data_IF_849181438086
#
_entry.id   IF_849181438086
#
_cell.length_a   1.000
_cell.length_b   1.000
_cell.length_c   1.000
_cell.angle_alpha   90.00
_cell.angle_beta   90.00
_cell.angle_gamma   90.00
#
_symmetry.space_group_name_H-M   'P 1'
#
loop_
_entity.id
_entity.type
_entity.pdbx_description
1 polymer ?
#
# COMPACT_ATOMS: atom_id res chain seq x y z
N UNK A 1 -7.95 1.78 -0.32
CA UNK A 1 -8.80 1.46 0.77
C UNK A 1 -9.32 0.18 1.02
N UNK A 2 -9.88 -0.20 0.03
CA UNK A 2 -10.15 -1.78 0.43
C UNK A 2 -8.89 -2.70 0.31
N UNK A 3 -8.49 -3.56 1.58
CA UNK A 3 -7.13 -4.13 1.82
C UNK A 3 -8.11 -5.72 1.48
N UNK A 4 -7.27 -6.40 0.28
CA UNK A 4 -8.20 -7.85 0.28
C UNK A 4 -7.20 -8.67 1.45
N UNK A 5 -7.51 -9.96 1.22
CA UNK A 5 -7.12 -11.23 2.46
C UNK A 5 -5.64 -11.31 1.73
N UNK A 6 -5.02 -11.28 0.86
CA UNK A 6 -3.51 -11.49 0.75
C UNK A 6 -2.92 -10.64 1.28
N UNK A 7 -3.00 -9.37 1.50
CA UNK A 7 -2.88 -8.22 1.87
C UNK A 7 -2.65 -8.49 3.56
N UNK A 8 -3.97 -8.87 3.63
CA UNK A 8 -3.64 -9.18 5.33
C UNK A 8 -3.16 -10.16 6.06
N UNK A 9 -2.90 -11.42 5.15
CA UNK A 9 -1.99 -12.65 5.26
C UNK A 9 -0.69 -11.67 5.41
N UNK A 10 -0.46 -11.30 4.76
CA UNK A 10 1.51 -10.22 4.88
C UNK A 10 1.42 -9.37 6.05
N UNK A 11 -0.07 -8.87 6.53
CA UNK A 11 0.33 -7.80 7.54
C UNK A 11 0.18 -8.78 8.84
N UNK A 12 -0.13 -10.00 8.99
CA UNK A 12 -0.26 -11.12 10.16
C UNK A 12 1.32 -11.65 9.75
N UNK A 13 1.87 -12.05 8.48
CA UNK A 13 3.27 -12.53 8.78
C UNK A 13 4.19 -11.19 9.47
N UNK A 14 3.78 -9.66 9.01
CA UNK A 14 4.51 -8.71 10.13
C UNK A 14 4.34 -8.74 11.24
N UNK A 15 3.14 -9.43 11.71
CA UNK A 15 3.09 -10.01 13.22
C UNK A 15 1.39 -9.70 13.68
N UNK A 16 1.09 -10.36 14.73
CA UNK A 16 -0.15 -10.15 15.10
C UNK A 16 -0.77 -9.18 15.93
N UNK A 17 0.12 -8.34 16.45
CA UNK A 17 -0.54 -7.12 16.64
C UNK A 17 -0.43 -5.79 15.25
N UNK A 18 0.01 -6.23 14.53
CA UNK A 18 0.28 -5.13 13.07
C UNK A 18 -1.02 -5.41 12.50
N UNK A 19 -1.28 -7.22 12.67
CA UNK A 19 -3.15 -7.05 12.11
C UNK A 19 -3.86 -6.65 12.54
N UNK A 20 -4.03 -6.88 13.95
CA UNK A 20 -4.73 -6.08 14.83
C UNK A 20 -4.98 -4.91 14.89
N UNK A 21 -3.87 -4.02 14.83
CA UNK A 21 -3.97 -2.22 14.60
C UNK A 21 -4.61 -2.19 13.28
N UNK A 22 -4.47 -2.73 12.12
CA UNK A 22 -4.93 -2.57 10.66
C UNK A 22 -6.21 -3.55 10.97
N UNK A 23 -6.98 -3.75 11.87
CA UNK A 23 -8.43 -4.35 11.53
C UNK A 23 -9.30 -3.25 12.99
N UNK A 24 -8.25 -2.48 13.92
CA UNK A 24 -8.66 -1.75 14.27
C UNK A 24 -9.17 -0.37 13.61
N UNK A 25 -8.66 0.42 12.84
CA UNK A 25 -8.62 0.95 12.08
C UNK A 25 -9.23 1.13 10.57
N UNK A 26 -9.67 -0.31 10.44
CA UNK A 26 -11.11 -0.73 9.19
C UNK A 26 -12.06 -0.95 9.52
N UNK A 27 -13.24 -0.48 8.39
CA UNK A 27 -14.35 -1.36 8.60
C UNK A 27 -14.34 -2.08 8.34
N UNK A 28 -15.28 -3.63 8.64
CA UNK A 28 -15.46 -4.79 8.81
C UNK A 28 -16.07 -4.97 7.28
N UNK A 29 -15.89 -6.11 6.88
CA UNK A 29 -16.44 -6.41 5.12
C UNK A 29 -17.70 -6.44 5.62
N UNK A 30 -18.72 -6.49 6.19
CA UNK A 30 -20.16 -6.91 6.48
C UNK A 30 -20.47 -5.64 6.16
N UNK A 31 -19.99 -4.35 6.75
CA UNK A 31 -20.19 -3.31 6.34
C UNK A 31 -20.00 -2.35 4.95
N UNK A 32 -19.17 -3.16 4.50
CA UNK A 32 -18.83 -2.17 3.02
C UNK A 32 -19.39 -3.36 1.97
N UNK A 33 -20.13 -4.56 1.87
CA UNK A 33 -20.45 -5.15 0.89
C UNK A 33 -21.85 -4.93 -0.16
N UNK A 34 -22.33 -3.59 -0.13
CA UNK A 34 -23.41 -2.58 -0.14
C UNK A 34 -22.89 -1.75 -1.63
N UNK A 35 -23.05 -2.10 -2.74
CA UNK A 35 -22.67 -1.03 -4.08
C UNK A 35 -23.95 -0.80 -4.76
N UNK A 36 -25.04 0.73 -4.71
CA UNK A 36 -25.60 1.41 -4.81
C UNK A 36 -25.90 1.88 -5.79
N UNK A 37 -26.30 1.78 -7.15
CA UNK A 37 -26.57 2.70 -8.18
C UNK A 37 -27.45 3.74 -8.24
N UNK A 38 -27.80 5.05 -7.85
CA UNK A 38 -29.02 5.66 -7.32
C UNK A 38 -28.35 7.26 -8.31
N UNK A 39 -29.75 7.60 -8.53
CA UNK A 39 -29.87 9.02 -9.14
C UNK A 39 -29.02 10.20 -7.96
N UNK A 40 -29.15 10.27 -6.72
CA UNK A 40 -28.77 10.99 -5.56
C UNK A 40 -28.75 9.80 -4.71
N UNK A 41 -27.82 10.72 -3.60
CA UNK A 41 -27.84 10.08 -2.52
C UNK A 41 -29.21 9.73 -1.72
N UNK A 42 -30.03 11.02 -1.85
CA UNK A 42 -31.54 11.28 -1.37
C UNK A 42 -32.39 10.94 -2.43
N UNK A 43 -31.92 10.04 -3.72
CA UNK A 43 -32.93 9.92 -5.15
C UNK A 43 -33.45 8.54 -4.93
N UNK A 44 -34.10 8.39 -6.32
CA UNK A 44 -34.00 6.60 -6.44
C UNK A 44 -33.14 5.71 -6.66
N UNK A 45 -33.23 5.04 -5.97
CA UNK A 45 -32.01 3.10 -6.18
C UNK A 45 -32.74 2.85 -7.60
N UNK A 46 -31.58 2.85 -8.55
CA UNK A 46 -31.60 1.92 -9.57
C UNK A 46 -31.56 0.28 -10.04
N UNK A 47 -30.35 0.06 -8.86
CA UNK A 47 -30.24 -1.07 -8.59
C UNK A 47 -28.86 -1.54 -7.43
N UNK A 48 -28.62 -2.36 -6.87
CA UNK A 48 -27.71 -3.05 -5.76
C UNK A 48 -26.65 -3.90 -6.14
N UNK A 49 -25.53 -3.98 -6.10
CA UNK A 49 -24.62 -5.20 -6.00
C UNK A 49 -24.37 -5.54 -5.06
N UNK A 50 -24.33 -6.56 -4.31
CA UNK A 50 -23.08 -7.48 -3.31
C UNK A 50 -22.23 -7.39 -3.98
N UNK A 51 -21.45 -7.16 -3.22
CA UNK A 51 -20.17 -6.62 -3.70
C UNK A 51 -19.22 -7.15 -2.59
N UNK A 52 -17.55 -7.13 -2.84
CA UNK A 52 -16.78 -7.92 -1.46
C UNK A 52 -17.28 -9.02 -0.79
N UNK A 53 -17.69 -10.39 -1.50
CA UNK A 53 -17.78 -11.09 -0.82
C UNK A 53 -18.99 -11.04 0.17
N UNK A 54 -20.28 -10.34 -0.31
CA UNK A 54 -21.29 -9.80 1.04
C UNK A 54 -22.21 -11.36 0.44
N UNK A 55 -22.27 -12.02 -1.20
CA UNK A 55 -23.23 -12.86 -1.70
C UNK A 55 -23.09 -14.09 -1.22
N UNK A 56 -23.91 -14.50 0.06
CA UNK A 56 -23.50 -15.58 0.71
C UNK A 56 -22.68 -17.03 0.37
N UNK A 57 -22.95 -17.09 -1.37
CA UNK A 57 -21.68 -18.07 -1.62
C UNK A 57 -20.72 -17.71 -2.23
N UNK A 58 -20.33 -16.73 -2.62
CA UNK A 58 -18.65 -15.51 -2.45
C UNK A 58 -18.31 -15.69 -0.95
N UNK A 59 -19.12 -15.53 -0.15
CA UNK A 59 -19.03 -15.26 1.21
C UNK A 59 -18.79 -16.42 1.59
N UNK A 60 -18.69 -17.69 1.55
CA UNK A 60 -18.47 -19.26 2.14
C UNK A 60 -17.03 -19.17 1.23
N UNK A 61 -17.12 -19.43 0.18
CA UNK A 61 -15.83 -19.02 -0.34
C UNK A 61 -14.47 -17.78 0.01
N UNK A 62 -15.04 -16.58 0.53
CA UNK A 62 -14.29 -16.25 0.71
C UNK A 62 -13.33 -16.82 2.39
N UNK A 63 -14.43 -17.45 2.92
CA UNK A 63 -14.28 -17.93 4.72
C UNK A 63 -13.50 -18.76 4.27
N UNK A 64 -13.07 -19.58 3.48
CA UNK A 64 -12.96 -20.93 3.14
C UNK A 64 -11.05 -20.35 2.55
N UNK A 65 -11.10 -19.66 1.74
CA UNK A 65 -9.78 -19.23 1.16
C UNK A 65 -8.45 -18.79 1.78
N UNK A 66 -8.89 -18.06 3.06
CA UNK A 66 -8.27 -16.83 3.89
C UNK A 66 -8.06 -17.46 5.57
N UNK A 67 -7.30 -17.39 6.55
CA UNK A 67 -8.03 -17.32 7.29
C UNK A 67 -7.83 -15.86 8.11
N UNK A 68 -7.26 -14.77 6.83
CA UNK A 68 -7.70 -13.17 7.34
C UNK A 68 -8.85 -12.71 6.78
N UNK A 69 -9.48 -11.40 6.60
CA UNK A 69 -10.66 -11.14 6.06
C UNK A 69 -10.45 -9.86 5.38
N UNK A 70 -11.28 -9.69 4.18
CA UNK A 70 -10.91 -8.32 3.67
C UNK A 70 -11.91 -7.49 4.49
N UNK A 71 -11.17 -6.17 4.49
CA UNK A 71 -11.86 -4.90 5.35
C UNK A 71 -11.34 -3.17 4.30
N UNK A 72 -12.12 -2.16 4.18
CA UNK A 72 -11.64 -0.72 4.00
C UNK A 72 -10.78 -0.43 5.24
N UNK A 73 -9.45 -0.29 5.14
CA UNK A 73 -8.38 0.43 5.62
C UNK A 73 -8.35 1.51 5.02
N UNK A 74 -8.46 3.11 5.11
CA UNK A 74 -7.78 4.14 4.70
C UNK A 74 -6.59 3.88 4.08
N UNK A 75 -5.85 4.57 3.37
CA UNK A 75 -4.34 4.39 3.63
C UNK A 75 -3.56 5.85 4.52
N UNK A 76 -4.42 6.72 4.76
CA UNK A 76 -4.42 7.03 5.92
C UNK A 76 -4.04 6.89 7.26
N UNK A 77 -4.15 5.60 7.33
CA UNK A 77 -4.12 4.95 8.26
C UNK A 77 -3.13 3.71 8.05
N UNK A 78 -3.06 3.06 7.10
CA UNK A 78 -2.44 1.98 6.66
C UNK A 78 -0.94 2.57 6.45
N UNK A 79 -0.43 3.84 6.18
CA UNK A 79 0.98 3.83 5.80
C UNK A 79 1.25 4.57 7.26
N UNK A 80 1.25 4.85 8.10
CA UNK A 80 1.43 5.17 9.64
C UNK A 80 1.83 3.78 10.17
N UNK A 81 0.86 2.44 10.02
CA UNK A 81 1.27 1.88 10.63
C UNK A 81 2.24 1.07 9.83
N UNK A 82 2.91 0.67 8.83
CA UNK A 82 3.66 0.16 8.11
C UNK A 82 4.73 1.10 8.54
N UNK A 83 5.00 2.23 8.34
CA UNK A 83 5.89 3.55 8.46
C UNK A 83 6.99 3.07 9.90
N UNK A 84 5.50 3.02 11.01
CA UNK A 84 5.59 2.45 12.07
C UNK A 84 6.25 1.61 12.27
N UNK A 85 5.53 0.73 11.92
CA UNK A 85 6.52 -1.05 12.27
C UNK A 85 7.78 -1.12 11.37
N UNK A 86 8.24 -0.56 10.36
CA UNK A 86 9.21 0.01 9.86
C UNK A 86 10.13 0.35 10.63
N UNK A 87 10.16 1.47 10.84
CA UNK A 87 11.16 2.03 11.86
C UNK A 87 11.37 1.64 13.10
N UNK A 88 10.34 0.76 14.11
CA UNK A 88 10.58 0.06 15.37
C UNK A 88 11.27 -1.30 14.89
N UNK A 89 11.69 -1.50 13.66
CA UNK A 89 12.71 -2.77 13.32
C UNK A 89 13.92 -2.48 12.92
N UNK A 90 13.89 -1.09 13.29
CA UNK A 90 15.53 -0.30 12.86
C UNK A 90 15.40 0.22 11.36
N UNK A 91 14.45 0.13 10.62
CA UNK A 91 14.57 0.68 9.34
C UNK A 91 14.88 2.06 9.49
N UNK A 92 15.74 2.77 9.26
CA UNK A 92 16.18 4.33 9.10
C UNK A 92 15.63 5.53 7.77
N UNK A 93 14.06 5.72 8.40
CA UNK A 93 13.81 6.72 7.55
C UNK A 93 13.93 8.19 7.30
N UNK A 94 14.20 8.69 6.19
CA UNK A 94 14.09 10.20 5.93
C UNK A 94 13.24 10.70 4.81
N UNK A 95 12.05 11.41 5.19
CA UNK A 95 11.11 12.19 5.29
C UNK A 95 11.42 12.79 4.31
N UNK A 96 10.68 13.92 3.46
CA UNK A 96 11.60 15.40 2.85
C UNK A 96 12.53 14.92 1.76
N UNK A 97 13.13 13.64 1.14
CA UNK A 97 13.78 13.61 0.34
C UNK A 97 13.74 13.24 -0.62
N UNK A 98 14.15 14.18 -1.89
CA UNK A 98 13.77 13.27 -3.37
C UNK A 98 14.66 12.87 -3.83
N UNK A 99 14.40 11.92 -4.71
CA UNK A 99 15.34 10.80 -5.38
C UNK A 99 15.56 11.97 -6.72
N UNK A 100 17.00 12.16 -7.22
CA UNK A 100 17.09 13.11 -8.21
C UNK A 100 17.96 11.90 -9.40
N UNK A 101 18.97 11.02 -8.84
CA UNK A 101 19.59 10.03 -9.96
C UNK A 101 20.55 9.08 -9.26
N UNK A 102 21.08 8.03 -9.64
CA UNK A 102 21.68 7.16 -9.32
C UNK A 102 22.19 6.83 -10.80
N UNK A 103 23.87 6.40 -10.29
CA UNK A 103 25.09 5.32 -11.58
C UNK A 103 24.80 4.32 -10.28
N UNK A 104 25.20 3.08 -11.00
CA UNK A 104 25.67 1.74 -10.34
C UNK A 104 26.60 1.30 -11.43
N UNK A 105 27.63 0.90 -10.44
CA UNK A 105 29.02 0.24 -10.89
C UNK A 105 28.81 -1.36 -10.44
N UNK A 106 29.84 -1.99 -10.92
CA UNK A 106 29.93 -3.70 -9.92
C UNK A 106 29.76 -4.16 -8.18
N UNK A 107 29.32 -3.11 -7.55
CA UNK A 107 29.67 -3.68 -6.31
C UNK A 107 28.38 -2.69 -5.70
N UNK A 108 27.58 -1.78 -6.40
CA UNK A 108 26.49 -1.72 -6.09
C UNK A 108 26.33 -0.02 -6.51
N UNK A 109 25.03 0.43 -5.98
CA UNK A 109 24.00 1.79 -6.43
C UNK A 109 24.72 3.35 -5.86
N UNK A 110 25.22 3.98 -6.65
CA UNK A 110 25.39 5.75 -6.06
C UNK A 110 24.04 6.22 -6.37
N UNK A 111 23.19 6.43 -4.65
CA UNK A 111 22.28 7.32 -5.30
C UNK A 111 22.61 8.86 -5.12
N UNK A 112 21.80 9.81 -5.53
CA UNK A 112 22.11 11.36 -4.98
C UNK A 112 20.42 11.50 -5.07
N UNK A 113 20.27 12.35 -3.90
CA UNK A 113 18.87 12.40 -3.22
C UNK A 113 18.87 14.10 -3.30
N UNK A 114 18.16 15.12 -2.76
CA UNK A 114 17.74 16.38 -2.46
C UNK A 114 17.18 16.42 -0.93
N UNK A 115 17.99 17.11 -0.20
CA UNK A 115 16.82 17.06 1.04
C UNK A 115 15.94 18.29 1.11
N UNK A 116 15.34 18.12 0.83
CA UNK A 116 13.97 19.55 0.30
C UNK A 116 13.81 20.65 1.80
N UNK A 117 14.37 20.15 3.00
CA UNK A 117 14.34 21.28 3.89
C UNK A 117 15.27 22.32 3.92
N UNK A 118 16.68 21.39 3.43
CA UNK A 118 18.04 22.20 3.57
C UNK A 118 18.56 22.72 1.84
N UNK A 119 17.48 22.29 1.44
CA UNK A 119 18.38 22.55 -0.44
C UNK A 119 19.53 21.89 -0.98
N UNK A 120 19.92 20.99 0.20
CA UNK A 120 21.43 20.39 -0.30
C UNK A 120 20.76 18.65 -0.79
N UNK A 121 22.15 18.71 -1.99
CA UNK A 121 22.21 17.09 -2.40
C UNK A 121 22.98 16.33 -1.53
N UNK A 122 22.53 14.86 -1.38
CA UNK A 122 23.44 13.86 -0.29
C UNK A 122 23.17 12.73 -1.29
N UNK A 123 24.27 12.15 -0.90
CA UNK A 123 24.95 10.68 -1.74
C UNK A 123 24.88 9.66 -0.48
N UNK A 124 24.05 8.55 -0.98
CA UNK A 124 23.81 7.45 -0.53
C UNK A 124 24.85 6.30 -1.18
N UNK A 125 25.32 5.48 -0.39
CA UNK A 125 25.65 4.11 -1.46
C UNK A 125 24.74 3.05 -0.94
N UNK A 126 24.43 2.11 -1.36
CA UNK A 126 23.84 1.13 -1.20
C UNK A 126 24.40 -0.13 -2.27
N UNK A 127 23.87 -1.20 -1.95
CA UNK A 127 23.91 -2.72 -2.50
C UNK A 127 23.23 -2.53 -3.47
N UNK A 128 21.60 -1.90 -3.34
CA UNK A 128 20.44 -2.12 -4.41
C UNK A 128 19.71 -1.39 -4.04
N UNK A 129 19.13 -0.41 -5.03
CA UNK A 129 17.99 0.45 -5.39
C UNK A 129 16.61 0.09 -5.60
N UNK A 130 15.97 0.42 -4.56
CA UNK A 130 14.53 -0.10 -5.24
C UNK A 130 13.49 1.26 -5.03
N UNK A 131 12.71 0.90 -6.59
CA UNK A 131 11.74 1.89 -7.16
C UNK A 131 10.46 1.46 -6.65
N UNK A 132 9.92 2.57 -4.99
CA UNK A 132 8.76 2.33 -4.38
C UNK A 132 8.32 3.81 -4.95
N UNK A 133 8.25 4.51 -5.92
CA UNK A 133 8.31 6.13 -6.15
C UNK A 133 6.75 6.12 -7.15
N UNK A 134 6.17 5.30 -7.15
CA UNK A 134 4.59 5.40 -7.43
C UNK A 134 4.44 5.25 -9.11
N UNK A 135 3.43 5.85 -9.93
CA UNK A 135 3.29 5.59 -10.79
C UNK A 135 4.06 6.29 -12.14
N UNK A 136 4.48 7.31 -12.04
CA UNK A 136 5.72 8.38 -12.46
C UNK A 136 6.95 7.78 -11.93
N UNK A 137 7.23 6.51 -11.92
CA UNK A 137 8.36 6.46 -11.34
C UNK A 137 10.30 6.73 -12.54
N UNK A 138 10.49 8.15 -11.60
CA UNK A 138 11.81 8.00 -11.96
C UNK A 138 13.06 7.14 -11.79
N UNK A 139 12.94 6.25 -11.18
CA UNK A 139 14.08 5.14 -10.85
C UNK A 139 13.48 4.36 -12.01
N UNK A 140 12.17 3.80 -12.62
CA UNK A 140 12.16 2.78 -13.67
C UNK A 140 12.59 3.96 -14.57
N UNK A 141 12.24 5.37 -15.06
CA UNK A 141 12.90 5.39 -16.10
C UNK A 141 14.26 5.31 -16.05
N UNK A 142 15.04 5.86 -14.99
CA UNK A 142 16.08 5.91 -15.49
C UNK A 142 17.17 4.75 -15.44
N UNK A 143 15.98 3.69 -14.80
CA UNK A 143 16.66 1.88 -15.20
C UNK A 143 16.36 1.57 -16.72
N UNK A 144 15.81 2.14 -17.33
CA UNK A 144 15.67 2.14 -18.65
C UNK A 144 14.60 1.06 -18.86
N UNK A 145 13.54 1.05 -17.48
CA UNK A 145 12.28 0.01 -18.43
C UNK A 145 11.49 0.38 -18.93
N UNK A 146 11.15 -1.11 -20.13
CA UNK A 146 10.30 -0.81 -20.83
C UNK A 146 8.83 -0.95 -20.16
N UNK A 147 7.68 0.05 -20.66
CA UNK A 147 6.71 0.16 -20.36
C UNK A 147 5.24 -0.30 -21.49
N UNK A 148 4.82 -0.77 -21.49
CA UNK A 148 3.63 -1.30 -22.43
C UNK A 148 2.12 -1.27 -22.09
N UNK A 149 1.15 -0.59 -22.86
CA UNK A 149 -0.17 -0.35 -22.49
C UNK A 149 -1.41 -0.90 -22.97
#
# INVERSE_FOLDING_TARGET
HITNQRTMEVLRDLGWEVEAEAYMHATEQDLMGENVFCTSLAGEEIGRMRSWGKHPLSRAEHLLSSPSHMNDLPQTFMEPLLFKTACSRGTQSRMSTEYLSHVQDADGVTTTCRDRLTGKDITIRSKYLVGADGGNSLVAEHAGLPFEG
#
